data_IF_685731850560
#
_entry.id   IF_685731850560
#
_cell.length_a   1.000
_cell.length_b   1.000
_cell.length_c   1.000
_cell.angle_alpha   90.00
_cell.angle_beta   90.00
_cell.angle_gamma   90.00
#
_symmetry.space_group_name_H-M   'P 1'
#
loop_
_entity.id
_entity.type
_entity.pdbx_description
1 polymer ?
#
# COMPACT_ATOMS: atom_id res chain seq x y z
N UNK A 1 -5.79 10.10 -33.08
CA UNK A 1 -5.38 9.96 -31.59
C UNK A 1 -6.39 8.86 -30.92
N UNK A 2 -5.24 8.58 -29.95
CA UNK A 2 -6.28 7.29 -29.04
C UNK A 2 -7.04 8.01 -28.04
N UNK A 3 -8.03 7.31 -27.41
CA UNK A 3 -9.29 8.06 -26.35
C UNK A 3 -8.36 8.42 -25.30
N UNK A 4 -7.41 7.72 -25.16
CA UNK A 4 -6.29 8.19 -23.82
C UNK A 4 -5.60 9.16 -24.32
N UNK A 5 -4.84 9.50 -25.19
CA UNK A 5 -4.19 10.41 -25.46
C UNK A 5 -5.26 12.07 -25.42
N UNK A 6 -6.03 11.72 -25.84
CA UNK A 6 -7.31 13.00 -26.21
C UNK A 6 -7.98 13.42 -25.03
N UNK A 7 -8.03 11.93 -23.34
CA UNK A 7 -8.33 12.42 -22.63
C UNK A 7 -6.72 13.34 -21.81
N UNK A 8 -5.61 12.83 -21.87
CA UNK A 8 -4.16 13.50 -21.00
C UNK A 8 -4.47 14.61 -21.76
N UNK A 9 -4.26 15.54 -23.06
CA UNK A 9 -4.35 16.52 -23.16
C UNK A 9 -5.21 17.20 -22.57
N UNK A 10 -6.58 17.16 -22.03
CA UNK A 10 -7.00 17.47 -21.12
C UNK A 10 -6.69 17.54 -19.36
N UNK A 11 -5.51 17.58 -19.18
CA UNK A 11 -5.02 17.41 -17.98
C UNK A 11 -4.95 18.90 -17.29
N UNK A 12 -5.24 19.13 -15.81
CA UNK A 12 -5.12 20.50 -15.36
C UNK A 12 -4.49 20.85 -14.12
N UNK A 13 -4.01 21.88 -13.32
CA UNK A 13 -3.87 22.14 -12.33
C UNK A 13 -5.12 22.17 -11.44
N UNK A 14 -6.36 22.41 -11.34
CA UNK A 14 -7.29 22.43 -10.54
C UNK A 14 -7.93 21.02 -10.00
N UNK A 15 -8.06 20.61 -8.86
CA UNK A 15 -7.96 19.50 -8.30
C UNK A 15 -9.61 18.91 -9.22
N UNK A 16 -10.69 20.05 -9.26
CA UNK A 16 -12.06 19.63 -9.56
C UNK A 16 -12.11 18.90 -11.08
N UNK A 17 -11.14 19.90 -11.69
CA UNK A 17 -11.65 19.17 -13.13
C UNK A 17 -9.94 17.59 -13.01
N UNK A 18 -9.72 18.01 -12.28
CA UNK A 18 -8.65 16.34 -12.25
C UNK A 18 -9.72 15.39 -12.01
N UNK A 19 -9.96 15.80 -11.06
CA UNK A 19 -11.63 14.56 -9.93
C UNK A 19 -13.10 14.04 -11.85
N UNK A 20 -12.74 15.20 -12.11
CA UNK A 20 -14.05 14.73 -13.88
C UNK A 20 -13.08 13.97 -14.65
N UNK A 21 -11.73 14.83 -15.12
CA UNK A 21 -10.99 14.23 -15.89
C UNK A 21 -10.84 12.94 -15.46
N UNK A 22 -10.44 12.39 -14.34
CA UNK A 22 -10.23 10.68 -14.03
C UNK A 22 -11.65 10.16 -13.60
N UNK A 23 -12.92 10.31 -13.76
CA UNK A 23 -13.91 9.71 -13.91
C UNK A 23 -13.95 9.42 -15.36
N UNK A 24 -14.15 10.36 -16.02
CA UNK A 24 -13.95 10.09 -17.74
C UNK A 24 -13.12 8.95 -17.98
N UNK A 25 -11.80 8.77 -17.16
CA UNK A 25 -10.68 7.45 -17.39
C UNK A 25 -11.21 6.51 -17.02
N UNK A 26 -11.62 6.65 -15.90
CA UNK A 26 -12.70 5.33 -15.21
C UNK A 26 -13.95 4.59 -16.45
N UNK A 27 -14.38 5.20 -16.86
CA UNK A 27 -15.77 5.94 -17.39
C UNK A 27 -15.11 4.60 -19.05
N UNK A 28 -13.98 5.41 -19.80
CA UNK A 28 -13.31 4.67 -20.55
C UNK A 28 -12.92 3.52 -20.10
N UNK A 29 -12.40 3.09 -19.54
CA UNK A 29 -11.43 1.64 -18.79
C UNK A 29 -12.96 0.98 -18.91
N UNK A 30 -13.86 1.06 -18.58
CA UNK A 30 -15.14 -0.06 -18.41
C UNK A 30 -15.34 -0.38 -19.64
N UNK A 31 -15.22 0.23 -20.80
CA UNK A 31 -15.86 -0.25 -21.95
C UNK A 31 -14.17 -0.24 -23.19
N UNK A 32 -13.32 -0.05 -22.78
CA UNK A 32 -11.82 -0.27 -23.80
C UNK A 32 -10.65 -0.14 -22.90
N UNK A 33 -10.00 -1.09 -23.62
CA UNK A 33 -8.51 -1.64 -22.86
C UNK A 33 -7.78 -0.22 -23.38
N UNK A 34 -6.39 -0.55 -22.31
CA UNK A 34 -5.66 0.97 -22.23
C UNK A 34 -4.91 0.54 -24.38
N UNK A 35 -4.45 1.88 -24.58
CA UNK A 35 -3.45 1.73 -26.12
C UNK A 35 -2.14 0.81 -25.60
N UNK A 36 -1.29 0.12 -26.80
CA UNK A 36 -0.49 -0.50 -26.52
C UNK A 36 0.56 0.52 -27.05
N UNK A 37 0.36 1.78 -27.48
CA UNK A 37 1.41 3.00 -27.99
C UNK A 37 2.50 3.31 -26.85
N UNK A 38 3.44 3.11 -26.97
CA UNK A 38 4.40 3.15 -25.99
C UNK A 38 4.67 4.73 -25.31
N UNK A 39 4.05 5.69 -25.93
CA UNK A 39 4.55 7.27 -25.94
C UNK A 39 3.24 7.32 -25.37
N UNK A 40 2.05 6.98 -25.39
CA UNK A 40 0.81 7.38 -24.82
C UNK A 40 0.93 6.72 -22.77
N UNK A 41 1.25 5.45 -23.03
CA UNK A 41 1.47 4.86 -21.96
C UNK A 41 2.66 5.26 -20.77
N UNK A 42 3.63 6.15 -21.45
CA UNK A 42 4.43 6.94 -20.41
C UNK A 42 4.00 8.14 -20.32
N UNK A 43 3.20 8.86 -21.22
CA UNK A 43 2.56 10.05 -20.44
C UNK A 43 1.65 9.66 -19.67
N UNK A 44 0.77 8.66 -19.82
CA UNK A 44 -0.34 8.40 -18.95
C UNK A 44 0.33 8.04 -17.91
N UNK A 45 1.29 7.35 -16.91
CA UNK A 45 2.06 6.81 -16.25
C UNK A 45 2.63 8.32 -15.81
N UNK A 46 2.83 9.23 -16.60
CA UNK A 46 3.50 10.87 -15.75
C UNK A 46 2.53 11.42 -15.52
N UNK A 47 0.93 11.20 -16.37
CA UNK A 47 -0.07 12.28 -15.41
C UNK A 47 -0.44 11.82 -14.28
N UNK A 48 -0.75 10.21 -14.17
CA UNK A 48 -1.10 10.12 -12.61
C UNK A 48 0.45 10.00 -11.45
N UNK A 49 1.26 9.89 -12.24
CA UNK A 49 2.84 10.47 -11.08
C UNK A 49 2.43 11.74 -10.82
N UNK A 50 2.12 12.78 -11.55
CA UNK A 50 1.67 14.22 -11.18
C UNK A 50 0.47 14.26 -10.25
N UNK A 51 -0.37 13.62 -10.56
CA UNK A 51 -1.36 13.39 -9.67
C UNK A 51 -1.17 12.58 -8.23
N UNK A 52 -0.56 11.88 -8.31
CA UNK A 52 -0.25 11.46 -7.04
C UNK A 52 1.15 12.24 -6.34
N UNK A 53 1.35 12.85 -6.65
CA UNK A 53 2.24 14.24 -6.09
C UNK A 53 1.44 15.22 -5.84
N UNK A 54 0.41 15.06 -6.36
CA UNK A 54 -0.64 16.31 -5.87
C UNK A 54 -0.90 16.80 -4.39
N UNK A 55 -1.23 17.86 -4.06
CA UNK A 55 -1.57 18.11 -2.59
C UNK A 55 -3.06 17.84 -2.40
N UNK A 56 -3.98 17.30 -3.01
CA UNK A 56 -5.37 17.01 -2.57
C UNK A 56 -5.23 15.37 -2.61
N UNK A 57 -5.85 14.92 -1.27
CA UNK A 57 -5.84 13.60 -1.01
C UNK A 57 -6.61 12.57 -1.98
N UNK A 58 -8.07 13.33 -2.49
CA UNK A 58 -8.80 12.48 -3.52
C UNK A 58 -8.84 12.47 -4.68
N UNK A 59 -7.95 13.30 -5.34
CA UNK A 59 -7.34 13.16 -6.90
C UNK A 59 -6.32 11.78 -6.41
N UNK A 60 -5.40 12.19 -5.24
CA UNK A 60 -4.27 10.83 -5.25
C UNK A 60 -4.99 9.12 -5.06
N UNK A 61 -6.16 9.09 -4.39
CA UNK A 61 -6.95 8.15 -4.15
C UNK A 61 -7.50 7.82 -5.67
N UNK A 62 -8.08 8.46 -6.10
CA UNK A 62 -8.71 8.44 -7.60
C UNK A 62 -7.53 8.21 -8.78
N UNK A 63 -6.35 8.82 -8.77
CA UNK A 63 -5.21 7.99 -9.26
C UNK A 63 -4.78 6.65 -9.02
N UNK A 64 -4.44 6.54 -7.97
CA UNK A 64 -4.65 4.94 -7.12
C UNK A 64 -5.87 4.25 -8.30
N UNK A 65 -6.42 4.31 -7.83
CA UNK A 65 -8.10 3.82 -8.19
C UNK A 65 -8.32 3.04 -10.07
N UNK A 66 -7.54 4.82 -10.75
CA UNK A 66 -7.78 4.56 -12.43
C UNK A 66 -6.07 3.53 -12.33
N UNK A 67 -4.64 3.51 -11.92
CA UNK A 67 -3.97 2.11 -11.98
C UNK A 67 -4.82 0.71 -11.81
N UNK A 68 -5.16 0.74 -10.59
CA UNK A 68 -5.61 -0.88 -10.07
C UNK A 68 -6.88 -1.03 -11.20
N UNK A 69 -7.72 -0.65 -11.56
CA UNK A 69 -8.45 -0.73 -12.63
C UNK A 69 -7.64 -0.70 -13.46
N UNK A 70 -6.44 0.03 -14.56
CA UNK A 70 -6.02 -0.47 -15.99
C UNK A 70 -5.31 -1.15 -15.87
N UNK A 71 -5.00 -2.16 -14.38
CA UNK A 71 -3.65 -3.21 -14.77
C UNK A 71 -4.39 -4.61 -14.63
N UNK A 72 -6.36 -4.52 -13.99
CA UNK A 72 -6.92 -5.18 -14.40
C UNK A 72 -7.49 -5.48 -15.33
N UNK A 73 -7.20 -4.46 -16.04
CA UNK A 73 -8.48 -4.61 -18.15
C UNK A 73 -6.56 -4.76 -19.11
N UNK A 74 -5.71 -4.06 -18.50
CA UNK A 74 -4.60 -4.29 -19.28
C UNK A 74 -3.32 -4.35 -18.59
N UNK A 75 -2.82 -5.45 -17.64
CA UNK A 75 -2.00 -5.32 -17.07
C UNK A 75 -0.63 -5.80 -17.80
N UNK A 76 -1.31 -6.88 -19.22
CA UNK A 76 -0.38 -7.10 -19.98
C UNK A 76 0.95 -6.35 -20.64
N UNK A 77 -0.16 -4.57 -20.94
CA UNK A 77 0.41 -3.40 -21.58
C UNK A 77 1.41 -2.77 -20.77
N UNK A 78 0.30 -2.44 -19.33
CA UNK A 78 1.09 -1.24 -18.27
C UNK A 78 1.63 -1.65 -17.61
N UNK A 79 1.98 -2.82 -16.99
CA UNK A 79 3.08 -3.37 -16.50
C UNK A 79 4.55 -2.69 -16.28
N UNK A 80 4.63 -3.37 -17.37
CA UNK A 80 6.29 -2.71 -17.45
C UNK A 80 6.37 -0.89 -16.99
N UNK A 81 5.54 -0.16 -16.86
CA UNK A 81 5.93 1.14 -17.04
C UNK A 81 5.68 1.34 -15.45
N UNK A 82 4.43 0.72 -14.66
CA UNK A 82 4.28 0.83 -13.19
C UNK A 82 5.69 0.64 -12.43
N UNK A 83 6.21 -0.71 -12.90
CA UNK A 83 7.72 -0.61 -12.16
C UNK A 83 8.75 0.42 -12.38
N UNK A 84 8.50 0.94 -12.90
CA UNK A 84 9.39 2.23 -13.41
C UNK A 84 8.83 3.47 -12.24
N UNK A 85 7.57 3.09 -12.02
CA UNK A 85 7.00 5.06 -11.12
C UNK A 85 6.98 4.10 -9.82
N UNK A 86 7.22 3.02 -9.30
CA UNK A 86 7.05 2.10 -7.86
C UNK A 86 8.03 3.58 -6.60
N UNK A 87 8.81 4.06 -7.49
CA UNK A 87 9.34 4.81 -6.29
C UNK A 87 8.54 5.98 -5.88
N UNK A 88 7.21 6.12 -6.61
CA UNK A 88 6.15 7.38 -6.36
C UNK A 88 5.47 7.00 -5.76
N UNK A 89 4.96 5.76 -5.96
CA UNK A 89 4.18 4.99 -5.12
C UNK A 89 4.60 4.81 -3.91
N UNK A 90 6.07 4.60 -3.39
CA UNK A 90 6.18 4.57 -2.20
C UNK A 90 6.13 5.88 -1.74
N UNK A 91 6.15 7.08 -2.14
CA UNK A 91 6.51 8.14 -1.35
C UNK A 91 4.66 8.32 -1.07
N UNK A 92 3.83 7.28 -1.20
CA UNK A 92 2.56 7.68 -0.88
C UNK A 92 2.13 7.20 0.14
N UNK A 93 3.00 5.91 0.67
CA UNK A 93 2.96 5.07 1.76
C UNK A 93 3.38 5.92 3.06
N UNK A 94 3.68 7.11 2.99
CA UNK A 94 3.93 8.27 3.75
C UNK A 94 2.58 9.58 4.00
N UNK A 95 1.42 9.19 3.34
CA UNK A 95 0.72 9.79 3.47
C UNK A 95 0.00 10.04 5.16
N UNK A 96 -0.49 11.22 5.27
CA UNK A 96 -1.29 11.76 6.19
C UNK A 96 -2.91 11.38 6.37
N UNK A 97 -3.54 10.84 5.35
CA UNK A 97 -4.50 10.12 5.16
C UNK A 97 -4.42 8.72 5.18
N UNK A 98 -4.89 7.79 6.11
CA UNK A 98 -4.92 6.08 6.28
C UNK A 98 -5.40 5.54 4.82
N UNK A 99 -6.56 6.11 4.09
CA UNK A 99 -6.74 5.74 3.12
C UNK A 99 -6.07 5.69 1.71
N UNK A 100 -4.91 6.67 1.95
CA UNK A 100 -4.24 7.02 0.81
C UNK A 100 -2.81 5.87 0.83
N UNK A 101 -2.71 5.70 2.13
CA UNK A 101 -1.76 4.89 2.44
C UNK A 101 -2.07 2.85 2.32
N UNK A 102 -3.43 2.95 2.66
CA UNK A 102 -3.70 1.82 2.80
C UNK A 102 -4.15 1.04 1.05
N UNK A 103 -4.95 2.21 0.11
CA UNK A 103 -4.60 1.79 -1.51
C UNK A 103 -3.51 1.57 -2.20
N UNK A 104 -2.48 3.07 -1.43
CA UNK A 104 -0.97 2.44 -2.00
C UNK A 104 -0.39 0.97 -1.49
N UNK A 105 -0.63 0.43 -0.63
CA UNK A 105 -0.39 -0.73 0.14
C UNK A 105 -0.96 -2.24 -0.85
N UNK A 106 -2.13 -1.43 -1.23
CA UNK A 106 -3.12 -2.70 -1.83
C UNK A 106 -2.13 -2.86 -3.37
N UNK A 107 -2.36 -1.43 -4.13
CA UNK A 107 -1.76 -1.11 -5.51
C UNK A 107 -0.39 -2.13 -5.74
N UNK A 108 0.55 -1.88 -4.92
CA UNK A 108 1.87 -2.05 -4.57
C UNK A 108 2.09 -3.68 -4.76
N UNK A 109 0.91 -4.15 -4.11
CA UNK A 109 0.91 -5.66 -4.15
C UNK A 109 0.32 -6.16 -5.29
N UNK A 110 -1.23 -5.74 -5.95
CA UNK A 110 -1.32 -5.76 -6.92
C UNK A 110 -0.40 -5.62 -8.51
N UNK A 111 0.04 -4.88 -8.29
CA UNK A 111 1.49 -4.55 -9.13
C UNK A 111 2.68 -5.95 -8.59
N UNK A 112 3.06 -6.73 -7.59
CA UNK A 112 4.13 -7.70 -7.35
C UNK A 112 2.80 -9.02 -8.38
N UNK A 113 1.62 -9.15 -7.89
CA UNK A 113 0.73 -10.20 -8.38
C UNK A 113 0.70 -10.06 -9.93
N UNK A 114 0.73 -9.43 -10.62
CA UNK A 114 0.02 -8.87 -12.20
C UNK A 114 1.24 -9.73 -12.99
N UNK A 115 0.79 -10.55 -13.88
CA UNK A 115 1.33 -11.85 -14.76
C UNK A 115 2.25 -10.44 -15.03
N UNK A 116 3.82 -10.87 -15.65
CA UNK A 116 4.89 -10.36 -16.16
C UNK A 116 5.32 -9.04 -15.31
N UNK A 117 5.23 -8.51 -14.06
CA UNK A 117 5.75 -8.27 -13.09
C UNK A 117 6.08 -8.96 -12.62
N UNK A 118 7.51 -9.22 -11.72
CA UNK A 118 8.07 -9.84 -11.28
C UNK A 118 7.95 -9.47 -9.19
N UNK A 119 7.64 -10.22 -8.45
CA UNK A 119 7.27 -9.84 -7.00
C UNK A 119 8.84 -9.79 -6.32
N UNK A 120 9.94 -9.93 -6.80
CA UNK A 120 11.08 -10.06 -6.35
C UNK A 120 11.87 -8.40 -6.73
N UNK A 121 11.67 -8.00 -7.86
CA UNK A 121 11.65 -6.77 -8.56
C UNK A 121 11.00 -5.73 -8.06
N UNK A 122 9.63 -6.19 -7.63
CA UNK A 122 8.78 -4.99 -6.51
C UNK A 122 9.18 -4.53 -5.42
N UNK A 123 9.25 -6.09 -4.72
CA UNK A 123 10.52 -6.06 -3.20
C UNK A 123 11.94 -5.05 -3.58
N UNK A 124 12.56 -4.81 -4.37
CA UNK A 124 13.77 -4.32 -4.53
C UNK A 124 13.79 -3.16 -4.67
N UNK A 125 12.69 -2.45 -5.35
CA UNK A 125 11.98 -1.01 -5.88
C UNK A 125 11.23 -0.59 -4.38
N UNK A 126 11.09 -1.47 -3.34
CA UNK A 126 10.36 -1.01 -2.37
C UNK A 126 11.11 -0.93 -1.16
N UNK A 127 12.25 -1.49 -1.34
CA UNK A 127 13.17 -1.71 -0.26
C UNK A 127 13.98 -0.91 0.13
N UNK A 128 14.52 0.35 -0.68
CA UNK A 128 14.88 1.56 -0.24
C UNK A 128 13.63 2.17 0.52
N UNK A 129 12.73 2.27 0.76
CA UNK A 129 11.82 3.02 1.46
C UNK A 129 12.22 2.48 3.02
N UNK A 130 12.32 1.32 3.27
CA UNK A 130 12.57 0.66 4.69
C UNK A 130 13.80 1.73 5.43
N UNK A 131 14.69 2.53 4.85
CA UNK A 131 14.89 3.65 5.57
C UNK A 131 14.76 4.94 5.22
N UNK A 132 13.51 5.07 4.82
CA UNK A 132 13.28 6.26 4.42
C UNK A 132 13.33 7.45 5.77
N UNK A 133 13.33 8.57 5.75
CA UNK A 133 13.13 9.72 6.73
C UNK A 133 11.53 9.71 7.32
N UNK A 134 10.83 9.80 6.67
CA UNK A 134 9.48 9.97 6.58
C UNK A 134 8.76 8.23 7.50
N UNK A 135 8.98 8.11 8.76
CA UNK A 135 8.36 7.00 9.02
C UNK A 135 7.27 5.67 9.04
N UNK A 136 6.15 6.97 8.18
CA UNK A 136 5.18 5.90 7.56
C UNK A 136 5.29 5.37 6.48
N UNK A 137 6.41 6.07 5.88
CA UNK A 137 7.11 5.59 4.36
C UNK A 137 8.05 4.05 4.84
N UNK A 138 8.76 3.58 5.70
CA UNK A 138 8.81 2.90 6.40
C UNK A 138 7.95 1.65 6.74
N UNK A 139 6.33 1.89 7.80
CA UNK A 139 5.84 1.23 8.12
C UNK A 139 5.42 0.64 6.94
N UNK A 140 4.88 1.26 5.93
CA UNK A 140 4.07 0.68 4.28
C UNK A 140 4.78 -0.04 3.72
N UNK A 141 6.01 0.36 3.92
CA UNK A 141 6.83 -0.64 2.70
C UNK A 141 6.87 -2.06 3.60
N UNK A 142 7.39 -2.00 5.50
CA UNK A 142 7.00 -3.59 5.56
C UNK A 142 5.83 -3.88 5.88
N UNK A 143 5.02 -3.32 5.84
CA UNK A 143 3.38 -4.32 5.01
C UNK A 143 3.26 -4.61 3.60
N UNK A 144 3.92 -3.92 2.57
CA UNK A 144 4.03 -4.14 1.12
C UNK A 144 4.68 -5.65 1.29
N UNK A 145 6.11 -5.66 2.00
CA UNK A 145 6.73 -6.65 1.75
C UNK A 145 6.05 -7.94 2.33
N UNK A 146 5.72 -7.74 3.98
CA UNK A 146 4.34 -9.05 4.23
C UNK A 146 3.28 -9.23 3.27
N UNK A 147 2.77 -8.21 2.91
CA UNK A 147 1.88 -8.98 1.55
C UNK A 147 2.17 -9.88 0.52
N UNK A 148 3.53 -9.22 -0.14
CA UNK A 148 4.20 -10.13 -1.36
C UNK A 148 4.55 -11.31 -0.75
N UNK A 149 5.35 -10.94 0.39
CA UNK A 149 5.71 -12.77 1.02
C UNK A 149 4.37 -13.90 1.41
N UNK A 150 3.49 -13.35 1.88
CA UNK A 150 2.40 -14.28 1.95
C UNK A 150 1.93 -14.56 0.79
N UNK A 151 1.96 -13.95 -0.36
CA UNK A 151 1.66 -14.78 -1.63
C UNK A 151 2.67 -15.16 -2.80
N UNK A 152 3.77 -14.87 -2.71
CA UNK A 152 4.80 -15.35 -2.98
C UNK A 152 6.28 -15.97 -2.00
N UNK A 153 6.24 -16.73 -1.46
CA UNK A 153 6.74 -16.79 -0.37
C UNK A 153 8.04 -17.45 -1.07
N UNK A 154 7.91 -18.49 -2.26
CA UNK A 154 9.24 -19.46 -2.77
C UNK A 154 9.66 -18.43 -3.57
N UNK A 155 9.23 -17.51 -4.10
CA UNK A 155 10.01 -16.74 -5.11
C UNK A 155 10.46 -15.81 -4.75
N UNK A 156 10.13 -15.26 -3.45
CA UNK A 156 10.91 -14.21 -2.94
C UNK A 156 12.06 -14.32 -1.69
N UNK A 157 12.28 -15.63 -1.42
CA UNK A 157 12.81 -16.09 -0.08
C UNK A 157 14.30 -15.21 -0.27
N UNK A 158 15.26 -14.97 -1.34
CA UNK A 158 16.46 -14.27 -1.58
C UNK A 158 16.36 -12.87 -1.01
N UNK A 159 15.42 -12.22 -1.89
CA UNK A 159 14.60 -11.00 -1.45
C UNK A 159 14.43 -10.65 -0.40
N UNK A 160 13.67 -11.40 0.62
CA UNK A 160 13.64 -11.59 2.43
C UNK A 160 14.88 -11.42 2.83
N UNK A 161 16.02 -12.22 2.52
CA UNK A 161 17.26 -12.88 3.50
C UNK A 161 17.69 -11.38 3.11
N UNK A 162 17.82 -10.77 2.01
CA UNK A 162 18.72 -9.50 2.31
C UNK A 162 18.17 -8.14 2.86
N UNK A 163 16.97 -8.23 3.03
CA UNK A 163 16.14 -7.17 4.22
C UNK A 163 16.32 -7.55 5.25
N UNK A 164 16.70 -8.72 5.54
CA UNK A 164 16.74 -9.14 7.11
C UNK A 164 17.43 -8.20 8.03
N UNK A 165 19.10 -7.89 7.69
CA UNK A 165 19.49 -6.84 8.62
C UNK A 165 18.85 -5.49 8.98
N UNK A 166 18.48 -5.26 7.60
CA UNK A 166 17.35 -3.22 8.10
C UNK A 166 16.84 -3.82 8.88
N UNK A 167 15.55 -4.45 8.68
CA UNK A 167 14.39 -4.87 9.61
C UNK A 167 14.99 -5.20 11.02
N UNK A 168 15.91 -6.19 11.10
CA UNK A 168 16.89 -5.90 12.46
C UNK A 168 17.30 -4.47 12.97
N UNK A 169 17.49 -3.48 12.11
CA UNK A 169 17.91 -1.95 12.98
C UNK A 169 16.96 -0.74 12.96
N UNK A 170 15.30 -1.45 12.16
CA UNK A 170 14.59 -1.11 12.58
C UNK A 170 13.72 -1.46 14.04
N UNK A 171 14.23 -2.32 14.58
CA UNK A 171 13.69 -2.52 16.01
C UNK A 171 14.31 -1.45 16.63
N UNK A 172 15.33 -0.62 16.50
CA UNK A 172 15.81 0.41 16.96
C UNK A 172 15.53 1.67 16.62
N UNK A 173 14.20 1.44 15.75
CA UNK A 173 13.97 2.58 14.91
C UNK A 173 13.90 3.86 16.42
N UNK A 174 13.69 5.37 16.21
CA UNK A 174 13.19 6.47 16.78
C UNK A 174 11.68 6.31 17.17
N UNK A 175 10.92 6.29 16.20
CA UNK A 175 9.60 5.93 16.14
C UNK A 175 9.42 4.34 16.96
N UNK A 176 8.37 4.81 17.84
CA UNK A 176 7.87 3.30 18.66
C UNK A 176 6.94 2.37 17.53
N UNK A 177 5.91 3.13 16.43
CA UNK A 177 5.40 1.93 15.81
C UNK A 177 6.18 1.77 14.72
N UNK A 178 7.03 2.54 14.24
CA UNK A 178 8.48 1.50 13.10
C UNK A 178 8.63 -0.03 13.84
N UNK A 179 9.50 0.43 15.05
CA UNK A 179 9.96 -0.75 16.02
C UNK A 179 8.93 -1.85 16.46
N UNK A 180 7.61 -1.78 16.78
CA UNK A 180 6.83 -2.37 16.86
C UNK A 180 6.59 -3.54 14.97
N UNK A 181 6.15 -2.62 14.18
CA UNK A 181 5.94 -2.87 12.98
C UNK A 181 6.91 -3.94 12.65
N UNK A 182 8.20 -3.18 12.76
CA UNK A 182 9.45 -4.58 12.30
C UNK A 182 10.04 -5.66 13.12
N UNK A 183 9.52 -5.20 14.52
CA UNK A 183 9.26 -6.74 15.58
C UNK A 183 8.34 -7.44 14.57
N UNK A 184 7.01 -7.00 14.41
CA UNK A 184 5.35 -8.19 13.53
C UNK A 184 6.22 -8.68 12.44
N UNK A 185 6.92 -7.76 11.47
CA UNK A 185 7.59 -8.37 10.62
C UNK A 185 8.41 -9.28 10.39
N UNK A 186 9.31 -9.28 11.10
CA UNK A 186 10.06 -10.36 11.37
C UNK A 186 9.72 -11.25 11.76
N UNK A 187 8.81 -11.13 13.09
CA UNK A 187 8.29 -12.66 13.50
C UNK A 187 7.16 -13.33 12.64
N UNK A 188 6.52 -12.29 11.40
CA UNK A 188 5.70 -13.05 10.38
C UNK A 188 6.57 -13.73 9.26
N UNK A 189 8.22 -13.18 9.04
CA UNK A 189 9.07 -13.80 8.27
C UNK A 189 9.52 -14.83 8.72
N UNK A 190 9.62 -15.62 9.96
CA UNK A 190 9.77 -16.29 11.17
C UNK A 190 8.84 -17.57 10.74
N UNK A 191 7.58 -17.45 10.86
CA UNK A 191 6.54 -17.73 10.95
C UNK A 191 6.50 -18.49 9.57
N UNK A 192 6.48 -17.75 8.23
CA UNK A 192 6.91 -18.36 6.75
C UNK A 192 7.79 -19.14 6.44
N UNK A 193 9.16 -18.46 6.56
CA UNK A 193 10.59 -18.85 6.08
C UNK A 193 10.91 -20.32 7.09
N UNK A 194 10.90 -19.93 8.36
CA UNK A 194 11.30 -20.76 9.62
C UNK A 194 12.94 -20.61 10.40
N UNK A 195 13.64 -21.98 10.98
CA UNK A 195 14.43 -21.36 11.84
C UNK A 195 15.49 -21.30 10.83
N UNK A 196 16.19 -21.42 9.85
CA UNK A 196 17.43 -20.95 9.44
C UNK A 196 17.32 -19.23 10.10
N UNK A 197 16.52 -18.48 10.18
CA UNK A 197 16.44 -16.98 10.01
C UNK A 197 17.21 -16.73 11.26
N UNK A 198 15.85 -16.97 12.51
CA UNK A 198 16.12 -16.78 13.75
C UNK A 198 17.99 -17.25 14.19
N UNK A 199 18.71 -18.26 13.73
CA UNK A 199 19.77 -18.55 13.79
C UNK A 199 20.96 -17.69 13.03
N UNK A 200 20.70 -17.43 11.82
CA UNK A 200 20.95 -16.44 11.29
C UNK A 200 21.34 -14.84 11.82
N UNK A 201 20.52 -14.31 11.99
CA UNK A 201 20.29 -13.16 13.15
C UNK A 201 21.21 -13.05 14.17
N UNK A 202 21.16 -14.58 15.14
CA UNK A 202 21.46 -14.70 16.43
C UNK A 202 23.18 -15.21 16.17
N UNK A 203 23.91 -15.43 14.99
CA UNK A 203 24.81 -16.15 14.96
C UNK A 203 25.72 -15.09 14.17
N UNK A 204 24.92 -14.11 13.14
CA UNK A 204 25.67 -12.76 13.22
C UNK A 204 25.55 -11.47 13.68
N UNK A 205 24.76 -11.55 14.72
CA UNK A 205 24.67 -10.63 16.16
C UNK A 205 24.21 -9.58 15.54
N UNK A 206 22.94 -9.24 14.46
CA UNK A 206 22.43 -8.52 14.29
C UNK A 206 21.61 -7.16 14.97
N UNK A 207 21.02 -7.74 16.55
CA UNK A 207 20.38 -6.92 17.73
C UNK A 207 20.88 -7.21 18.77
N UNK A 208 21.13 -7.05 19.49
CA UNK A 208 21.16 -7.12 21.01
C UNK A 208 21.01 -8.67 21.59
N UNK A 209 21.19 -9.46 22.57
CA UNK A 209 20.89 -10.68 22.71
C UNK A 209 19.17 -10.35 23.50
N UNK A 210 18.95 -9.73 24.59
CA UNK A 210 17.82 -9.25 25.03
C UNK A 210 17.08 -8.83 24.37
N UNK A 211 16.94 -8.35 23.15
CA UNK A 211 15.69 -8.17 21.81
C UNK A 211 15.44 -9.26 21.31
N UNK A 212 16.70 -10.24 20.91
CA UNK A 212 16.81 -11.39 20.42
C UNK A 212 15.81 -12.26 21.13
N UNK A 213 16.00 -12.44 22.65
CA UNK A 213 15.04 -13.12 22.97
C UNK A 213 14.04 -12.58 22.65
N UNK A 214 13.30 -11.66 23.20
CA UNK A 214 11.78 -10.60 23.14
C UNK A 214 11.22 -11.28 21.93
N UNK A 215 12.32 -11.52 20.71
CA UNK A 215 11.69 -11.24 19.37
C UNK A 215 11.38 -13.12 19.45
N UNK A 216 12.31 -13.79 19.95
CA UNK A 216 11.97 -15.41 19.73
C UNK A 216 10.83 -15.75 20.99
N UNK A 217 10.74 -15.09 21.97
CA UNK A 217 9.41 -15.19 22.70
C UNK A 217 7.83 -14.82 21.95
N UNK A 218 8.12 -13.62 21.33
CA UNK A 218 7.05 -13.23 20.19
C UNK A 218 6.94 -14.49 19.16
N UNK A 219 7.17 -14.94 18.66
CA UNK A 219 7.72 -15.67 17.56
C UNK A 219 7.01 -17.18 18.10
N UNK A 220 7.45 -17.68 19.22
CA UNK A 220 6.74 -19.13 19.61
C UNK A 220 5.47 -18.58 20.28
N UNK A 221 5.11 -17.44 20.68
CA UNK A 221 3.52 -16.96 20.93
C UNK A 221 2.63 -17.07 19.83
N UNK A 222 3.28 -16.74 18.16
CA UNK A 222 2.91 -16.60 17.30
C UNK A 222 2.37 -17.94 16.64
N UNK A 223 3.40 -19.06 16.81
CA UNK A 223 3.76 -20.36 16.11
C UNK A 223 2.24 -20.73 17.24
N UNK A 224 1.83 -20.51 18.75
CA UNK A 224 1.14 -21.35 18.97
C UNK A 224 -0.40 -21.14 18.97
N UNK A 225 -0.60 -19.47 18.38
CA UNK A 225 -1.95 -18.53 18.36
C UNK A 225 -2.52 -19.03 16.68
N UNK A 226 -1.64 -20.03 16.29
CA UNK A 226 -2.09 -20.32 14.56
C UNK A 226 -1.71 -18.98 14.16
N UNK A 227 -1.03 -17.67 14.09
CA UNK A 227 -0.31 -16.99 13.32
C UNK A 227 -0.35 -15.31 14.17
N UNK A 228 0.01 -14.36 13.57
CA UNK A 228 -0.46 -13.20 13.95
C UNK A 228 -1.47 -12.08 14.01
N UNK A 229 -2.08 -12.15 14.92
CA UNK A 229 -3.24 -11.03 14.97
C UNK A 229 -3.08 -9.64 14.02
N UNK A 230 -4.10 -9.33 13.24
CA UNK A 230 -3.81 -8.13 12.69
C UNK A 230 -3.44 -6.76 13.78
N UNK A 231 -2.58 -6.54 14.49
CA UNK A 231 -2.72 -4.94 15.50
C UNK A 231 -3.06 -4.13 14.75
N UNK A 232 -4.10 -3.69 15.08
CA UNK A 232 -4.99 -2.22 14.42
C UNK A 232 -4.28 -1.21 15.45
N UNK A 233 -3.70 -0.06 15.23
CA UNK A 233 -3.25 1.32 15.76
C UNK A 233 -4.36 1.68 16.89
N UNK A 234 -4.46 1.19 18.25
CA UNK A 234 -5.41 1.21 18.76
C UNK A 234 -4.79 3.32 19.00
N UNK A 235 -6.00 3.98 18.72
CA UNK A 235 -6.14 5.49 18.28
C UNK A 235 -7.14 5.77 19.54
N UNK A 236 -6.93 5.76 20.66
CA UNK A 236 -7.82 6.31 21.96
C UNK A 236 -9.70 5.76 21.82
N UNK A 237 -9.90 4.99 23.07
CA UNK A 237 -10.60 5.18 23.96
C UNK A 237 -11.71 6.41 23.92
N UNK A 238 -12.42 6.31 23.22
CA UNK A 238 -13.81 7.19 23.47
C UNK A 238 -14.95 6.40 23.28
N UNK A 239 -15.42 6.36 24.59
CA UNK A 239 -16.82 5.36 24.85
C UNK A 239 -17.95 5.64 24.04
N UNK A 240 -17.96 4.14 23.57
CA UNK A 240 -19.46 4.28 22.57
C UNK A 240 -20.91 4.86 22.94
N UNK A 241 -20.98 6.15 23.07
CA UNK A 241 -22.56 6.48 23.22
C UNK A 241 -23.30 6.04 22.11
N UNK A 242 -24.47 4.88 22.23
CA UNK A 242 -25.44 4.05 21.53
C UNK A 242 -25.76 5.27 20.43
N UNK A 243 -26.51 5.44 18.95
CA UNK A 243 -26.87 6.14 18.21
C UNK A 243 -28.21 6.42 18.23
N UNK A 244 -28.59 6.89 18.90
CA UNK A 244 -30.28 7.02 18.83
C UNK A 244 -30.66 7.90 17.42
N UNK A 245 -31.15 7.20 16.67
CA UNK A 245 -31.34 8.47 15.18
C UNK A 245 -32.63 9.07 15.75
N UNK A 246 -32.64 10.45 15.23
CA UNK A 246 -33.38 11.66 15.64
C UNK A 246 -35.05 10.86 14.27
N UNK A 247 -35.59 10.81 14.97
CA UNK A 247 -36.82 10.78 14.51
C UNK A 247 -37.12 12.04 13.67
N UNK A 248 -37.42 12.27 12.53
CA UNK A 248 -38.07 13.30 12.02
C UNK A 248 -39.14 13.74 12.23
N UNK A 249 -39.85 14.73 12.39
CA UNK A 249 -41.19 15.34 12.82
C UNK A 249 -42.08 15.05 11.49
N UNK A 250 -42.82 14.84 11.01
CA UNK A 250 -43.98 14.74 10.46
C UNK A 250 -44.80 15.90 10.57
N UNK A 251 -44.84 16.37 9.07
CA UNK A 251 -45.50 17.79 9.13
C UNK A 251 -47.35 17.80 9.40
N UNK A 252 -47.86 17.99 9.94
CA UNK A 252 -49.41 18.04 10.44
C UNK A 252 -49.99 18.68 9.10
N UNK A 253 -50.90 17.36 8.90
CA UNK A 253 -52.03 17.42 7.60
C UNK A 253 -52.77 18.40 7.95
N UNK A 254 -53.29 19.36 7.19
CA UNK A 254 -54.33 20.46 7.54
C UNK A 254 -55.38 20.10 6.73
N UNK A 255 -56.55 19.02 7.69
CA UNK A 255 -58.01 19.39 7.46
C UNK A 255 -58.84 20.11 7.04
N UNK A 256 -59.68 20.50 5.90
CA UNK A 256 -60.16 21.75 5.46
C UNK A 256 -61.02 21.74 6.70
N UNK A 257 -61.83 22.37 7.62
CA UNK A 257 -63.29 22.69 7.88
C UNK A 257 -63.99 23.57 7.42
N UNK A 258 -65.19 23.42 7.32
CA UNK A 258 -66.38 24.35 6.05
C UNK A 258 -66.20 25.88 6.07
#
# INVERSE_FOLDING_TARGET
MSWLGELIDKNSSDPRQRLELGQQILSELQTSKLPSDSTVLNDFCDLIVQWLCASNFKVTLLALEIIDVGIEISGDVISPYLIERISALVERLGDSKQSVREATIQLITTIANTPYCSPQTVIERVAPGLVHRQWLVRIGVMQVIRNILEQHKFEVDVQINRIIPTLCKLMADANSDVRETATNALVNIFCQIGEPLPSSIRKRQLIPEAKFQMLMARYKEAQQCGGIAPSTPSTSQRISRPLRRPLIPQKPQFTPTR
#
